data_IF_408560359844
#
_entry.id   IF_408560359844
#
_cell.length_a   1.000
_cell.length_b   1.000
_cell.length_c   1.000
_cell.angle_alpha   90.00
_cell.angle_beta   90.00
_cell.angle_gamma   90.00
#
_symmetry.space_group_name_H-M   'P 1'
#
loop_
_entity.id
_entity.type
_entity.pdbx_description
1 polymer ?
#
# COMPACT_ATOMS: atom_id res chain seq x y z
N UNK A 1 27.24 -5.54 -9.56
CA UNK A 1 26.95 -5.92 -8.31
C UNK A 1 26.32 -4.96 -7.43
N UNK A 2 25.02 -4.58 -8.02
CA UNK A 2 24.11 -2.96 -7.58
C UNK A 2 24.48 -3.17 -5.90
N UNK A 3 24.82 -2.36 -5.29
CA UNK A 3 25.01 -2.09 -3.73
C UNK A 3 23.74 -2.24 -2.80
N UNK A 4 23.91 -3.48 -2.22
CA UNK A 4 22.64 -3.41 -0.90
C UNK A 4 21.76 -2.15 -0.48
N UNK A 5 22.87 -1.42 -0.16
CA UNK A 5 22.85 -0.10 0.63
C UNK A 5 22.29 0.92 -0.26
N UNK A 6 22.29 0.61 -1.63
CA UNK A 6 21.54 1.52 -2.58
C UNK A 6 20.27 1.45 -3.25
N UNK A 7 19.85 0.33 -3.10
CA UNK A 7 18.70 -0.70 -3.38
C UNK A 7 18.04 -0.32 -1.93
N UNK A 8 18.69 -0.63 -0.56
CA UNK A 8 17.45 0.30 0.97
C UNK A 8 17.51 1.71 0.92
N UNK A 9 18.51 2.61 0.05
CA UNK A 9 18.23 4.16 0.25
C UNK A 9 17.40 4.48 -1.30
N UNK A 10 17.62 3.96 -2.22
CA UNK A 10 16.33 3.98 -2.75
C UNK A 10 15.08 3.61 -2.58
N UNK A 11 14.97 2.47 -1.78
CA UNK A 11 13.40 1.96 -1.04
C UNK A 11 13.11 3.40 0.02
N UNK A 12 13.57 3.57 0.44
CA UNK A 12 13.82 4.87 1.28
C UNK A 12 13.21 6.55 0.55
N UNK A 13 14.09 6.38 -0.22
CA UNK A 13 13.76 7.76 -0.99
C UNK A 13 12.18 7.44 -1.77
N UNK A 14 11.98 6.66 -2.45
CA UNK A 14 10.68 6.23 -3.08
C UNK A 14 9.49 6.35 -1.71
N UNK A 15 9.78 5.51 -0.92
CA UNK A 15 8.58 6.10 0.20
C UNK A 15 8.48 7.49 0.83
N UNK A 16 9.66 8.25 1.16
CA UNK A 16 9.78 9.56 1.04
C UNK A 16 8.45 10.16 0.32
N UNK A 17 8.97 9.82 -1.24
CA UNK A 17 7.97 10.63 -1.95
C UNK A 17 6.96 10.48 -2.13
N UNK A 18 6.69 9.22 -1.91
CA UNK A 18 5.04 9.03 -1.92
C UNK A 18 4.46 9.49 -0.69
N UNK A 19 5.17 8.95 0.52
CA UNK A 19 4.55 10.24 1.50
C UNK A 19 4.32 12.32 1.61
N UNK A 20 5.51 12.59 0.86
CA UNK A 20 5.93 13.56 0.62
C UNK A 20 4.27 14.04 -0.46
N UNK A 21 4.11 13.49 -1.67
CA UNK A 21 3.12 13.29 -2.51
C UNK A 21 2.18 13.45 -1.65
N UNK A 22 1.46 12.42 -0.97
CA UNK A 22 0.22 12.07 -0.22
C UNK A 22 0.38 13.47 0.62
N UNK A 23 0.91 14.30 1.01
CA UNK A 23 1.03 15.15 2.05
C UNK A 23 1.03 16.64 1.07
N UNK A 24 1.20 16.57 -0.43
CA UNK A 24 1.14 17.92 -1.63
C UNK A 24 -0.26 18.44 -1.05
N UNK A 25 -1.44 18.06 -1.27
CA UNK A 25 -2.28 18.75 -1.67
C UNK A 25 -2.92 19.67 -0.31
N UNK A 26 -2.08 19.09 0.95
CA UNK A 26 -2.25 19.96 2.42
C UNK A 26 -1.12 21.41 2.46
N UNK A 27 -0.14 20.68 1.65
CA UNK A 27 0.66 21.91 1.51
C UNK A 27 0.19 23.20 0.37
N UNK A 28 -0.27 23.05 -0.52
CA UNK A 28 -0.75 23.73 -1.86
C UNK A 28 -2.21 23.82 -1.54
N UNK A 29 -3.17 23.78 0.22
CA UNK A 29 -3.62 24.42 0.55
C UNK A 29 -5.05 23.96 -0.53
N UNK A 30 -4.80 23.00 -1.63
CA UNK A 30 -5.72 22.17 -2.40
C UNK A 30 -7.02 22.14 -1.26
N UNK A 31 -8.49 22.10 -2.50
CA UNK A 31 -9.60 21.68 -1.83
C UNK A 31 -9.91 20.29 -1.31
N UNK A 32 -9.89 19.94 0.17
CA UNK A 32 -10.12 18.50 0.37
C UNK A 32 -11.33 17.94 -0.34
N UNK A 33 -11.46 17.51 -1.83
CA UNK A 33 -12.26 16.81 -2.03
C UNK A 33 -12.45 15.36 -1.41
N UNK A 34 -13.53 14.49 -1.44
CA UNK A 34 -13.54 13.26 -1.17
C UNK A 34 -12.19 12.47 -1.41
N UNK A 35 -11.79 12.35 -2.89
CA UNK A 35 -10.97 11.71 -4.30
C UNK A 35 -9.42 12.01 -3.85
N UNK A 36 -8.75 13.69 -3.15
CA UNK A 36 -7.99 13.84 -2.79
C UNK A 36 -7.44 13.72 -1.25
N UNK A 37 -8.72 13.37 -0.53
CA UNK A 37 -8.37 12.45 0.88
C UNK A 37 -7.91 11.19 0.62
N UNK A 38 -8.80 10.58 -0.29
CA UNK A 38 -9.01 8.97 -0.46
C UNK A 38 -7.59 8.84 -1.09
N UNK A 39 -6.98 9.49 -2.29
CA UNK A 39 -5.33 9.41 -2.73
C UNK A 39 -4.29 9.24 -2.10
N UNK A 40 -4.84 10.74 -1.30
CA UNK A 40 -3.31 10.94 0.12
C UNK A 40 -3.57 10.10 1.16
N UNK A 41 -4.88 9.20 1.63
CA UNK A 41 -4.68 8.21 2.40
C UNK A 41 -3.85 7.00 1.96
N UNK A 42 -4.53 6.59 0.78
CA UNK A 42 -3.35 5.65 -0.15
C UNK A 42 -2.27 5.60 -0.53
N UNK A 43 -1.56 6.87 -0.61
CA UNK A 43 -0.48 7.34 -1.01
C UNK A 43 1.11 7.18 0.13
N UNK A 44 0.04 7.66 1.61
CA UNK A 44 0.55 7.96 2.55
C UNK A 44 0.94 6.37 3.14
N UNK A 45 -0.08 5.53 3.29
CA UNK A 45 0.08 4.19 3.80
C UNK A 45 1.09 3.39 2.93
N UNK A 46 0.83 3.20 1.19
CA UNK A 46 2.07 2.81 0.75
C UNK A 46 3.40 3.08 0.94
N UNK A 47 3.63 4.52 1.38
CA UNK A 47 5.11 4.65 1.50
C UNK A 47 5.37 4.49 3.27
N UNK A 48 4.50 4.29 4.54
CA UNK A 48 4.66 4.07 5.47
C UNK A 48 5.00 1.68 5.23
N UNK A 49 4.00 1.42 4.36
CA UNK A 49 4.31 -0.08 4.47
C UNK A 49 5.55 -0.62 3.90
N UNK A 50 5.87 0.42 2.82
CA UNK A 50 6.93 0.40 2.07
C UNK A 50 7.97 0.44 3.09
N UNK A 51 8.27 1.31 4.08
CA UNK A 51 9.48 1.35 5.04
C UNK A 51 9.20 0.32 5.92
N UNK A 52 8.11 -0.44 6.29
CA UNK A 52 8.50 -1.44 7.32
C UNK A 52 8.58 -2.46 6.75
N UNK A 53 8.42 -2.99 5.52
CA UNK A 53 8.38 -4.55 4.62
C UNK A 53 9.88 -4.00 4.06
N UNK A 54 10.65 -2.87 4.13
CA UNK A 54 12.14 -2.75 3.76
C UNK A 54 13.18 -2.95 5.31
N UNK A 55 13.15 -2.84 6.38
CA UNK A 55 12.92 -2.99 7.34
C UNK A 55 13.21 -4.02 7.98
N UNK A 56 11.57 -5.08 8.30
CA UNK A 56 10.89 -5.92 8.67
C UNK A 56 10.31 -6.67 7.83
N UNK A 57 10.81 -7.78 6.97
CA UNK A 57 9.99 -8.47 5.96
C UNK A 57 9.14 -9.28 6.52
N UNK A 58 9.46 -9.73 7.68
CA UNK A 58 8.33 -10.43 7.98
C UNK A 58 6.79 -10.16 8.57
N UNK A 59 6.58 -8.21 8.26
CA UNK A 59 5.46 -7.82 8.50
C UNK A 59 4.70 -7.79 6.91
N UNK A 60 5.18 -7.90 6.37
CA UNK A 60 4.85 -8.34 4.58
C UNK A 60 3.41 -8.80 4.94
N UNK A 61 3.06 -9.38 5.32
CA UNK A 61 1.72 -10.23 5.55
C UNK A 61 0.93 -9.17 5.89
N UNK A 62 1.07 -8.74 7.05
CA UNK A 62 0.34 -8.06 7.97
C UNK A 62 -0.25 -7.11 7.23
N UNK A 63 1.19 -6.46 6.32
CA UNK A 63 0.90 -4.64 5.77
C UNK A 63 0.18 -4.89 4.63
N UNK A 64 0.29 -5.80 3.73
CA UNK A 64 -0.67 -6.31 2.72
C UNK A 64 -2.31 -6.88 2.96
N UNK A 65 -2.12 -7.21 4.20
CA UNK A 65 -3.56 -7.41 4.68
C UNK A 65 -4.37 -5.67 5.10
N UNK A 66 -3.75 -5.06 6.11
CA UNK A 66 -3.92 -3.91 6.34
C UNK A 66 -4.35 -3.13 5.18
N UNK A 67 -3.34 -2.65 4.04
CA UNK A 67 -3.21 -1.81 2.94
C UNK A 67 -4.64 -2.64 2.20
N UNK A 68 -4.85 -3.94 2.05
CA UNK A 68 -5.71 -4.40 1.20
C UNK A 68 -7.42 -3.71 2.01
N UNK A 69 -7.72 -3.81 3.28
CA UNK A 69 -8.44 -3.16 4.06
C UNK A 69 -8.55 -1.97 4.02
N UNK A 70 -7.50 -0.82 4.15
CA UNK A 70 -7.83 0.48 4.15
C UNK A 70 -7.97 0.94 2.16
N UNK A 71 -7.60 0.24 1.48
CA UNK A 71 -7.60 0.73 0.17
C UNK A 71 -9.30 -0.08 -0.49
N UNK A 72 -9.50 -1.15 0.28
CA UNK A 72 -11.36 -1.33 0.33
C UNK A 72 -12.24 -0.25 0.82
N UNK A 73 -11.97 0.08 1.75
CA UNK A 73 -13.13 0.82 2.44
C UNK A 73 -12.68 2.39 2.15
N UNK A 74 -11.55 2.89 1.91
CA UNK A 74 -11.59 4.33 1.31
C UNK A 74 -11.69 4.19 -0.30
N UNK A 75 -11.84 3.43 -0.88
CA UNK A 75 -12.28 3.59 -2.42
C UNK A 75 -13.57 3.61 -1.97
N UNK A 76 -14.36 2.15 -1.34
CA UNK A 76 -15.93 2.50 -1.15
C UNK A 76 -16.61 4.02 -0.95
N UNK A 77 -15.66 4.47 0.53
CA UNK A 77 -16.58 5.04 1.36
C UNK A 77 -16.48 6.57 0.73
N UNK A 78 -14.98 6.88 -0.07
CA UNK A 78 -14.69 8.00 -0.38
C UNK A 78 -14.71 8.46 -1.72
N UNK A 79 -14.66 7.69 -2.78
CA UNK A 79 -14.78 7.64 -4.20
C UNK A 79 -16.26 8.02 -4.70
N UNK A 80 -16.41 8.48 -5.61
CA UNK A 80 -17.22 8.28 -6.46
C UNK A 80 -17.66 7.11 -7.43
N UNK A 81 -18.59 6.22 -7.69
CA UNK A 81 -18.97 5.78 -9.08
C UNK A 81 -18.39 5.44 -10.18
N UNK A 82 -17.69 4.62 -11.17
CA UNK A 82 -17.34 3.10 -10.41
C UNK A 82 -16.51 3.13 -9.98
N UNK A 83 -14.90 4.17 -9.64
CA UNK A 83 -14.08 4.27 -8.76
C UNK A 83 -14.09 3.46 -7.56
N UNK A 84 -15.34 3.92 -6.87
CA UNK A 84 -15.43 2.60 -5.52
C UNK A 84 -15.44 1.57 -5.49
N UNK A 85 -16.87 0.79 -6.54
CA UNK A 85 -16.20 -0.64 -6.72
C UNK A 85 -15.11 -1.38 -7.32
N UNK A 86 -14.54 -0.70 -8.35
CA UNK A 86 -13.26 -1.13 -8.74
C UNK A 86 -12.02 -1.10 -7.30
N UNK A 87 -12.07 0.00 -6.67
CA UNK A 87 -10.87 0.19 -5.09
C UNK A 87 -11.44 -0.89 -4.37
N UNK A 88 -12.83 -0.97 -4.09
CA UNK A 88 -12.79 -2.03 -3.36
C UNK A 88 -12.91 -3.53 -3.46
N UNK A 89 -13.12 -4.16 -4.94
CA UNK A 89 -12.87 -5.13 -5.32
C UNK A 89 -11.05 -5.55 -5.02
N UNK A 90 -10.21 -4.11 -5.99
CA UNK A 90 -9.21 -4.61 -5.62
C UNK A 90 -8.27 -5.07 -4.36
N UNK A 91 -9.16 -3.73 -3.23
CA UNK A 91 -8.98 -4.08 -1.86
C UNK A 91 -9.41 -5.59 -1.29
N UNK A 92 -10.40 -5.82 -1.96
CA UNK A 92 -10.99 -7.83 -1.30
C UNK A 92 -10.01 -8.99 -1.89
N UNK A 93 -9.45 -8.19 -3.24
CA UNK A 93 -8.43 -8.97 -3.54
C UNK A 93 -7.33 -9.14 -2.54
N UNK A 94 -6.50 -8.03 -2.32
CA UNK A 94 -5.41 -8.24 -1.89
C UNK A 94 -5.48 -8.83 -0.60
N UNK A 95 -6.50 -8.22 0.49
CA UNK A 95 -6.98 -8.80 1.43
C UNK A 95 -7.38 -10.57 1.46
N UNK A 96 -7.72 -11.27 0.15
CA UNK A 96 -7.95 -12.83 0.03
C UNK A 96 -5.95 -13.50 -0.09
N UNK A 97 -5.59 -12.44 -0.92
CA UNK A 97 -4.18 -13.18 -1.13
C UNK A 97 -3.25 -12.68 0.51
N UNK A 98 -3.21 -12.13 0.67
CA UNK A 98 -3.19 -11.85 2.48
C UNK A 98 -3.24 -13.19 3.06
N UNK A 99 -4.79 -13.14 3.36
CA UNK A 99 -5.16 -14.69 3.84
C UNK A 99 -4.47 -15.80 3.32
N UNK A 100 -4.53 -16.03 1.86
CA UNK A 100 -4.35 -17.08 1.47
C UNK A 100 -2.70 -17.12 1.87
N UNK A 101 -2.16 -16.01 1.67
CA UNK A 101 -0.61 -16.23 2.47
C UNK A 101 -0.25 -16.54 3.60
N UNK A 102 -0.98 -15.76 4.63
CA UNK A 102 -1.19 -16.51 6.24
C UNK A 102 -1.28 -18.44 5.85
N UNK A 103 -2.62 -18.40 5.29
CA UNK A 103 -2.95 -20.31 5.17
C UNK A 103 -1.87 -20.64 4.54
N UNK A 104 -0.61 -20.40 3.84
CA UNK A 104 0.29 -20.96 3.36
C UNK A 104 -0.53 -22.00 1.93
N UNK A 105 -1.49 -21.09 1.38
CA UNK A 105 -2.29 -21.74 0.63
C UNK A 105 -1.75 -21.44 -0.77
N UNK A 106 -1.22 -20.29 -0.82
CA UNK A 106 -0.05 -19.76 -2.23
C UNK A 106 0.68 -20.38 -3.27
N UNK A 107 0.49 -20.30 -4.12
CA UNK A 107 1.93 -21.21 -5.41
C UNK A 107 3.03 -20.71 -4.89
N UNK A 108 3.92 -21.53 -4.82
CA UNK A 108 5.24 -21.94 -4.09
C UNK A 108 5.88 -20.32 -4.50
N UNK A 109 5.95 -19.84 -5.74
CA UNK A 109 6.44 -18.64 -6.31
C UNK A 109 6.13 -17.45 -6.11
N UNK A 110 4.71 -17.30 -5.78
CA UNK A 110 4.17 -16.24 -4.45
C UNK A 110 4.31 -16.15 -3.54
N UNK A 111 4.47 -17.14 -2.80
CA UNK A 111 4.56 -17.41 -1.37
C UNK A 111 5.79 -17.06 -0.99
N UNK A 112 6.88 -17.35 -1.79
CA UNK A 112 8.42 -16.92 -1.50
C UNK A 112 8.38 -15.38 -0.94
N UNK A 113 7.63 -14.46 -1.57
CA UNK A 113 7.86 -13.12 -1.50
C UNK A 113 6.90 -12.56 -0.27
N UNK A 114 6.52 -13.16 0.59
CA UNK A 114 5.85 -13.42 1.56
C UNK A 114 6.69 -13.82 2.88
N UNK A 115 7.87 -14.08 2.93
CA UNK A 115 8.76 -14.85 3.63
C UNK A 115 9.84 -14.86 3.61
N UNK A 116 10.10 -13.93 2.58
CA UNK A 116 11.68 -13.44 2.55
C UNK A 116 12.29 -12.80 3.52
#
# INVERSE_FOLDING_TARGET
MANIKMFKLLGVVLALMLIVWGLTPIFRHQALTNDVIATSIILILIGVAYLIILYNPSWTKAVFFFEGIVIAVAGYMLLDFPYNLEFAIVGLIIIAIAILAYLQKLPPNILKWFYR
#
